data_IF_692642434148
#
_entry.id   IF_692642434148
#
_cell.length_a   1.000
_cell.length_b   1.000
_cell.length_c   1.000
_cell.angle_alpha   90.00
_cell.angle_beta   90.00
_cell.angle_gamma   90.00
#
_symmetry.space_group_name_H-M   'P 1'
#
loop_
_entity.id
_entity.type
_entity.pdbx_description
1 polymer ?
#
# COMPACT_ATOMS: atom_id res chain seq x y z
N UNK A 1 16.58 18.25 -13.76
CA UNK A 1 15.26 18.47 -12.74
C UNK A 1 15.91 17.22 -11.56
N UNK A 2 15.81 17.98 -10.35
CA UNK A 2 16.72 17.30 -8.95
C UNK A 2 15.85 16.23 -8.70
N UNK A 3 14.47 16.23 -8.87
CA UNK A 3 14.10 15.44 -8.04
C UNK A 3 13.54 13.88 -8.81
N UNK A 4 14.44 13.80 -10.21
CA UNK A 4 14.25 12.87 -10.76
C UNK A 4 15.61 11.75 -10.65
N UNK A 5 15.72 11.58 -10.27
CA UNK A 5 17.16 10.59 -10.33
C UNK A 5 17.31 9.30 -11.47
N UNK A 6 17.69 9.12 -12.30
CA UNK A 6 18.08 7.93 -13.14
C UNK A 6 18.27 6.49 -12.63
N UNK A 7 18.53 6.69 -10.91
CA UNK A 7 18.59 5.50 -10.65
C UNK A 7 17.35 4.64 -9.70
N UNK A 8 17.01 6.28 -9.57
CA UNK A 8 15.78 5.75 -8.72
C UNK A 8 14.04 5.58 -9.84
N UNK A 9 14.44 5.76 -11.03
CA UNK A 9 13.53 5.80 -12.46
C UNK A 9 12.59 4.30 -12.41
N UNK A 10 13.64 3.02 -11.92
CA UNK A 10 12.95 1.85 -12.54
C UNK A 10 12.04 1.90 -11.13
N UNK A 11 12.50 1.52 -10.26
CA UNK A 11 11.95 1.60 -8.66
C UNK A 11 10.32 2.39 -8.56
N UNK A 12 10.36 4.06 -8.96
CA UNK A 12 9.47 4.37 -8.82
C UNK A 12 8.23 4.09 -10.61
N UNK A 13 8.78 3.95 -11.44
CA UNK A 13 7.69 3.38 -12.51
C UNK A 13 7.13 2.05 -12.32
N UNK A 14 7.90 1.68 -11.84
CA UNK A 14 7.49 -0.46 -11.78
C UNK A 14 6.11 0.08 -10.44
N UNK A 15 6.83 0.52 -9.59
CA UNK A 15 5.99 0.68 -7.89
C UNK A 15 4.90 1.51 -8.47
N UNK A 16 4.98 2.71 -8.48
CA UNK A 16 3.70 3.59 -9.06
C UNK A 16 2.86 3.19 -10.11
N UNK A 17 3.68 2.58 -11.05
CA UNK A 17 2.35 1.88 -11.97
C UNK A 17 1.94 0.74 -11.66
N UNK A 18 2.03 -0.12 -10.68
CA UNK A 18 1.25 -1.24 -10.12
C UNK A 18 0.20 -1.06 -8.78
N UNK A 19 0.97 0.54 -8.11
CA UNK A 19 -0.06 0.57 -7.22
C UNK A 19 -1.31 1.48 -7.80
N UNK A 20 -0.75 2.09 -8.52
CA UNK A 20 -2.08 2.97 -9.40
C UNK A 20 -2.67 2.29 -10.01
N UNK A 21 -2.66 1.03 -10.48
CA UNK A 21 -3.32 -0.14 -11.62
C UNK A 21 -4.11 -0.90 -10.21
N UNK A 22 -3.30 -1.66 -9.12
CA UNK A 22 -4.26 -1.76 -7.97
C UNK A 22 -4.96 -0.69 -7.58
N UNK A 23 -4.88 0.65 -6.83
CA UNK A 23 -5.91 1.12 -6.80
C UNK A 23 -7.38 1.78 -7.80
N UNK A 24 -6.80 1.73 -8.86
CA UNK A 24 -8.23 1.42 -10.19
C UNK A 24 -8.90 0.80 -9.53
N UNK A 25 -7.69 -0.81 -9.79
CA UNK A 25 -9.11 -2.20 -10.09
C UNK A 25 -10.10 -2.18 -8.36
N UNK A 26 -9.58 -1.43 -6.77
CA UNK A 26 -10.18 -1.00 -5.64
C UNK A 26 -11.21 -0.88 -6.10
N UNK A 27 -11.12 0.90 -6.44
CA UNK A 27 -12.56 1.68 -7.37
C UNK A 27 -13.50 1.17 -7.79
N UNK A 28 -13.17 0.12 -8.94
CA UNK A 28 -14.47 -0.43 -9.32
C UNK A 28 -15.01 -1.59 -8.68
N UNK A 29 -14.51 -2.10 -7.45
CA UNK A 29 -14.60 -3.34 -7.18
C UNK A 29 -15.69 -3.44 -6.29
N UNK A 30 -16.39 -4.70 -6.49
CA UNK A 30 -17.59 -4.94 -6.08
C UNK A 30 -17.52 -4.62 -4.28
N UNK A 31 -19.24 -4.96 -4.12
CA UNK A 31 -19.11 -5.14 -2.73
C UNK A 31 -19.08 -6.54 -2.08
N UNK A 32 -18.57 -7.87 -2.51
CA UNK A 32 -17.61 -8.66 -2.01
C UNK A 32 -16.43 -8.82 -1.43
N UNK A 33 -15.69 -7.90 -2.59
CA UNK A 33 -13.99 -7.46 -2.50
C UNK A 33 -14.20 -6.52 -1.14
N UNK A 34 -15.03 -5.20 -1.33
CA UNK A 34 -15.38 -4.64 0.26
C UNK A 34 -15.39 -5.63 1.32
N UNK A 35 -16.26 -5.93 1.46
CA UNK A 35 -16.39 -7.04 2.84
C UNK A 35 -14.97 -7.72 3.25
N UNK A 36 -14.56 -8.12 2.25
CA UNK A 36 -13.06 -9.06 2.53
C UNK A 36 -12.07 -8.05 2.69
N UNK A 37 -11.85 -7.01 2.18
CA UNK A 37 -10.62 -5.89 2.57
C UNK A 37 -11.08 -5.27 3.88
N UNK A 38 -12.00 -4.70 4.22
CA UNK A 38 -12.73 -4.21 4.95
C UNK A 38 -12.39 -5.13 6.48
N UNK A 39 -12.53 -6.42 6.23
CA UNK A 39 -12.87 -7.09 7.56
C UNK A 39 -11.14 -7.60 7.95
N UNK A 40 -10.34 -7.24 7.18
CA UNK A 40 -9.13 -7.29 7.49
C UNK A 40 -8.78 -6.40 8.11
N UNK A 41 -8.81 -5.02 7.42
CA UNK A 41 -8.29 -3.69 8.29
C UNK A 41 -9.28 -3.43 9.76
N UNK A 42 -10.53 -4.10 9.54
CA UNK A 42 -11.17 -3.34 10.96
C UNK A 42 -10.64 -4.38 12.05
N UNK A 43 -9.92 -5.93 11.67
CA UNK A 43 -9.84 -6.18 12.86
C UNK A 43 -8.36 -6.13 13.17
N UNK A 44 -7.35 -4.98 12.58
CA UNK A 44 -6.23 -4.14 12.91
C UNK A 44 -6.32 -2.93 13.25
N UNK A 45 -7.12 -2.24 12.47
CA UNK A 45 -7.70 -1.08 13.00
C UNK A 45 -9.28 -0.76 13.50
N UNK A 46 -9.38 -0.82 14.90
CA UNK A 46 -10.52 -1.18 15.69
C UNK A 46 -11.52 0.48 14.70
N UNK A 47 -10.87 1.04 14.72
CA UNK A 47 -11.25 2.47 14.22
C UNK A 47 -12.32 2.30 12.95
N UNK A 48 -12.26 1.94 12.28
CA UNK A 48 -12.50 0.82 10.89
C UNK A 48 -13.88 0.62 10.88
N UNK A 49 -14.28 -0.08 12.31
CA UNK A 49 -15.19 -1.19 12.57
C UNK A 49 -16.48 -0.77 11.90
N UNK A 50 -17.06 0.42 12.29
CA UNK A 50 -18.15 1.43 12.04
C UNK A 50 -17.93 1.60 10.30
N UNK A 51 -17.11 1.76 9.77
CA UNK A 51 -17.43 2.34 8.47
C UNK A 51 -17.70 1.58 7.55
N UNK A 52 -18.41 1.66 6.72
CA UNK A 52 -19.08 0.92 5.87
C UNK A 52 -18.19 0.56 5.05
N UNK A 53 -18.27 -1.07 4.14
CA UNK A 53 -16.98 -1.89 3.53
C UNK A 53 -16.95 -0.80 2.52
N UNK A 54 -17.58 -0.52 1.64
CA UNK A 54 -17.97 0.17 0.07
C UNK A 54 -16.93 1.40 0.34
N UNK A 55 -17.44 1.93 1.76
CA UNK A 55 -16.98 3.55 1.48
C UNK A 55 -15.36 3.07 1.99
N UNK A 56 -14.71 2.18 2.94
CA UNK A 56 -13.55 1.96 3.05
C UNK A 56 -12.48 1.22 2.09
N UNK A 57 -13.03 0.55 1.21
CA UNK A 57 -12.80 -0.02 -0.20
C UNK A 57 -12.10 1.57 -1.02
N UNK A 58 -13.11 2.50 -1.29
CA UNK A 58 -13.13 3.87 -2.01
C UNK A 58 -11.75 4.51 -1.27
N UNK A 59 -11.82 4.76 -0.26
CA UNK A 59 -10.72 5.40 0.61
C UNK A 59 -9.34 4.67 0.48
N UNK A 60 -9.54 3.63 0.30
CA UNK A 60 -8.26 2.69 0.31
C UNK A 60 -7.74 2.59 -1.55
N UNK A 61 -8.79 2.74 -2.34
CA UNK A 61 -8.49 2.90 -3.48
C UNK A 61 -7.93 4.37 -3.70
N UNK A 62 -8.82 5.45 -3.69
CA UNK A 62 -8.49 6.55 -3.88
C UNK A 62 -7.09 6.89 -2.81
N UNK A 63 -6.22 6.49 -1.86
CA UNK A 63 -5.09 6.48 -1.13
C UNK A 63 -3.99 5.98 -2.10
N UNK A 64 -4.37 4.55 -2.43
CA UNK A 64 -3.22 4.01 -3.70
C UNK A 64 -2.92 4.56 -4.77
N UNK A 65 -4.20 5.52 -4.92
CA UNK A 65 -4.10 5.77 -6.50
C UNK A 65 -3.22 7.21 -6.44
N UNK A 66 -3.34 8.23 -5.60
CA UNK A 66 -2.97 9.18 -5.36
C UNK A 66 -1.06 9.10 -4.80
N UNK A 67 -0.75 7.69 -4.03
CA UNK A 67 0.88 7.37 -3.34
C UNK A 67 1.25 6.97 -5.32
N UNK A 68 0.40 6.13 -6.09
CA UNK A 68 0.78 5.73 -7.50
C UNK A 68 1.20 6.78 -8.13
N UNK A 69 0.08 7.86 -8.18
CA UNK A 69 0.54 8.83 -8.90
C UNK A 69 1.60 9.55 -8.50
N UNK A 70 1.67 9.64 -7.41
CA UNK A 70 2.85 10.91 -6.96
C UNK A 70 4.30 10.01 -7.04
N UNK A 71 4.61 8.92 -6.35
CA UNK A 71 5.17 7.73 -7.26
C UNK A 71 5.80 8.18 -8.89
N UNK A 72 4.95 8.54 -9.63
CA UNK A 72 4.61 8.37 -11.20
C UNK A 72 5.26 9.76 -11.85
N UNK A 73 4.77 10.96 -11.05
CA UNK A 73 4.98 12.48 -11.56
C UNK A 73 6.49 12.15 -11.09
N UNK A 74 7.11 13.16 -12.01
CA UNK A 74 8.59 13.57 -12.35
C UNK A 74 9.09 15.02 -11.13
N UNK A 75 8.06 15.46 -11.01
CA UNK A 75 8.43 16.51 -10.38
C UNK A 75 8.01 16.51 -9.00
N UNK A 76 7.57 15.48 -8.44
CA UNK A 76 7.86 14.73 -6.98
C UNK A 76 8.70 14.59 -6.63
N UNK A 77 9.34 15.22 -5.53
CA UNK A 77 10.91 14.37 -5.30
C UNK A 77 10.53 13.62 -4.19
N UNK A 78 11.90 12.90 -4.14
CA UNK A 78 12.07 11.53 -3.96
C UNK A 78 11.34 11.11 -2.38
N UNK A 79 12.28 12.45 -1.57
CA UNK A 79 11.67 12.45 -0.30
C UNK A 79 9.95 12.29 -0.16
N UNK A 80 9.92 13.32 -0.70
CA UNK A 80 7.89 13.42 -0.33
C UNK A 80 7.25 11.97 -0.94
N UNK A 81 7.84 11.50 -1.97
CA UNK A 81 7.60 10.08 -2.71
C UNK A 81 7.19 8.86 -1.77
N UNK A 82 8.93 8.81 -1.28
CA UNK A 82 9.44 7.64 0.02
C UNK A 82 8.50 8.37 0.78
N UNK A 83 7.84 9.24 1.31
CA UNK A 83 7.10 9.52 2.55
C UNK A 83 5.74 9.06 2.40
N UNK A 84 5.22 9.18 1.26
CA UNK A 84 4.13 8.75 1.29
C UNK A 84 3.76 7.26 1.04
N UNK A 85 4.44 6.66 -0.02
CA UNK A 85 4.53 5.14 0.30
C UNK A 85 5.33 4.14 1.54
N UNK A 86 5.98 5.18 2.08
CA UNK A 86 6.47 4.57 3.54
C UNK A 86 5.10 4.54 4.65
N UNK A 87 4.67 5.73 4.41
CA UNK A 87 3.25 6.14 5.46
C UNK A 87 2.27 4.82 4.79
N UNK A 88 2.15 4.61 3.66
CA UNK A 88 0.68 4.11 2.77
C UNK A 88 1.29 2.35 3.58
N UNK A 89 2.37 1.93 3.33
CA UNK A 89 3.07 0.47 3.23
C UNK A 89 3.08 0.53 4.97
N UNK A 90 3.18 1.19 5.55
CA UNK A 90 4.10 0.62 7.22
C UNK A 90 2.60 0.52 7.41
N UNK A 91 1.21 1.02 7.19
CA UNK A 91 0.36 0.91 7.74
C UNK A 91 -0.64 -0.62 7.19
N UNK A 92 0.06 -1.24 6.09
CA UNK A 92 -0.71 -2.33 5.76
C UNK A 92 0.26 -3.52 6.06
N UNK A 93 1.58 -3.06 6.35
CA UNK A 93 2.38 -4.32 7.10
C UNK A 93 1.71 -4.17 8.20
N UNK A 94 1.39 -3.08 9.22
CA UNK A 94 1.21 -3.05 10.41
C UNK A 94 -0.13 -4.30 10.49
N UNK A 95 -1.02 -4.14 9.62
CA UNK A 95 -2.44 -4.98 9.51
C UNK A 95 -1.94 -6.53 9.26
N UNK A 96 -1.10 -6.55 8.04
CA UNK A 96 -0.58 -7.60 8.00
C UNK A 96 0.25 -8.80 9.51
N UNK A 97 0.89 -7.71 10.41
CA UNK A 97 1.33 -8.49 11.80
C UNK A 97 0.36 -8.29 12.84
N UNK A 98 -0.71 -7.53 12.47
CA UNK A 98 -1.68 -7.96 13.36
C UNK A 98 -3.16 -8.87 13.15
N UNK A 99 -2.79 -9.44 11.95
CA UNK A 99 -3.63 -10.51 11.12
C UNK A 99 -3.11 -11.53 11.31
N UNK A 100 -3.49 -12.71 12.50
CA UNK A 100 -2.56 -13.74 12.51
C UNK A 100 -3.16 -14.77 11.23
N UNK A 101 -3.91 -14.74 10.66
CA UNK A 101 -4.56 -15.57 9.14
C UNK A 101 -3.44 -15.32 8.21
N UNK A 102 -2.78 -14.11 8.09
CA UNK A 102 -1.93 -13.83 7.16
C UNK A 102 -0.97 -14.19 7.20
N UNK A 103 -0.48 -14.71 8.21
CA UNK A 103 1.32 -15.10 8.16
C UNK A 103 1.08 -16.70 9.42
N UNK A 104 1.94 -17.61 8.89
CA UNK A 104 1.99 -18.41 9.52
C UNK A 104 2.53 -18.32 11.03
N UNK A 105 2.01 -19.16 11.91
CA UNK A 105 1.96 -19.34 13.40
C UNK A 105 3.25 -19.39 13.99
N UNK A 106 3.49 -18.02 14.81
CA UNK A 106 5.10 -18.31 15.14
C UNK A 106 5.71 -17.65 14.02
N UNK A 107 5.78 -17.05 13.51
CA UNK A 107 6.30 -16.43 12.37
C UNK A 107 5.91 -15.30 11.11
N UNK A 108 6.86 -14.55 10.51
CA UNK A 108 6.51 -13.46 9.75
C UNK A 108 6.15 -13.91 7.85
N UNK A 109 6.40 -15.38 7.79
CA UNK A 109 6.10 -15.59 6.59
C UNK A 109 4.91 -15.86 6.21
N UNK A 110 4.02 -15.48 4.68
CA UNK A 110 2.95 -15.20 4.71
C UNK A 110 2.26 -16.38 4.78
N UNK A 111 0.95 -17.14 4.98
CA UNK A 111 0.05 -18.25 4.56
C UNK A 111 -0.40 -17.49 3.51
N UNK A 112 -1.12 -18.50 2.55
CA UNK A 112 -2.29 -18.00 1.23
C UNK A 112 -2.61 -16.41 1.03
N UNK A 113 -3.10 -17.04 2.06
CA UNK A 113 -4.07 -15.21 2.39
C UNK A 113 -3.73 -14.35 2.44
N UNK A 114 -2.30 -14.60 2.91
CA UNK A 114 -1.26 -13.43 3.12
C UNK A 114 -0.14 -13.08 2.63
N UNK A 115 -0.21 -13.83 1.43
CA UNK A 115 0.76 -13.51 0.29
C UNK A 115 0.41 -11.95 -0.52
N UNK A 116 -0.88 -11.47 -0.32
CA UNK A 116 -0.78 -10.40 -1.49
C UNK A 116 -0.60 -9.42 -0.53
N UNK A 117 -0.43 -9.27 0.69
CA UNK A 117 -0.35 -8.34 1.67
C UNK A 117 0.96 -8.42 2.01
N UNK A 118 1.52 -9.56 1.95
CA UNK A 118 2.95 -9.25 2.78
C UNK A 118 3.70 -8.85 1.75
N UNK A 119 3.57 -8.34 0.40
CA UNK A 119 4.16 -7.95 -0.46
C UNK A 119 4.47 -6.58 -0.40
N UNK A 120 4.03 -5.89 0.74
CA UNK A 120 3.67 -4.84 1.11
C UNK A 120 4.93 -4.30 2.08
N UNK A 121 6.12 -5.32 2.17
CA UNK A 121 7.13 -5.18 3.35
C UNK A 121 7.72 -4.90 2.01
N UNK A 122 8.00 -5.02 0.76
CA UNK A 122 8.55 -4.72 -0.12
C UNK A 122 8.57 -3.30 -0.39
N UNK A 123 7.20 -2.56 -0.39
CA UNK A 123 6.86 -1.34 -0.98
C UNK A 123 7.44 -0.57 0.49
N UNK A 124 7.12 -0.98 1.36
CA UNK A 124 8.06 -0.01 2.75
C UNK A 124 9.47 -0.17 2.39
N UNK A 125 10.04 -1.00 2.34
CA UNK A 125 11.35 -0.84 1.93
C UNK A 125 11.97 -0.40 0.83
N UNK A 126 10.79 0.10 -0.43
CA UNK A 126 11.16 0.94 -1.53
C UNK A 126 11.20 2.26 -0.66
N UNK A 127 9.57 2.44 0.06
CA UNK A 127 9.17 3.47 0.55
C UNK A 127 10.60 4.66 1.03
N UNK A 128 11.10 3.59 2.13
CA UNK A 128 12.49 4.25 2.90
C UNK A 128 13.72 4.77 2.10
N UNK A 129 14.19 4.00 1.31
CA UNK A 129 15.11 3.70 0.11
C UNK A 129 14.78 4.92 -0.59
N UNK A 130 13.72 5.62 -1.08
CA UNK A 130 13.73 6.94 -1.74
C UNK A 130 13.70 8.30 -0.65
N UNK A 131 13.34 7.52 0.70
CA UNK A 131 13.11 8.68 1.75
C UNK A 131 13.96 9.26 2.11
N UNK A 132 15.49 7.98 1.80
CA UNK A 132 16.58 8.74 2.42
C UNK A 132 17.67 8.46 1.17
N UNK A 133 17.49 9.05 -0.39
CA UNK A 133 17.70 9.67 -1.41
C UNK A 133 17.17 10.56 -1.73
N UNK A 134 16.68 11.91 -0.83
CA UNK A 134 16.08 12.76 -1.38
C UNK A 134 16.31 13.41 -2.75
#
# INVERSE_FOLDING_TARGET
MRFLKPRNLPTRIATGAYILHAGLEKWHGDEERAIAVHGMAAGAYPMFKDMPPTRFLRLLAASEIAVGTTLLLPFVSNARAGAALTGFSGGLVYMYLRTPALHKPGSYWPTPAGVGVSKDIWMLGIGLGLLVDP
#
